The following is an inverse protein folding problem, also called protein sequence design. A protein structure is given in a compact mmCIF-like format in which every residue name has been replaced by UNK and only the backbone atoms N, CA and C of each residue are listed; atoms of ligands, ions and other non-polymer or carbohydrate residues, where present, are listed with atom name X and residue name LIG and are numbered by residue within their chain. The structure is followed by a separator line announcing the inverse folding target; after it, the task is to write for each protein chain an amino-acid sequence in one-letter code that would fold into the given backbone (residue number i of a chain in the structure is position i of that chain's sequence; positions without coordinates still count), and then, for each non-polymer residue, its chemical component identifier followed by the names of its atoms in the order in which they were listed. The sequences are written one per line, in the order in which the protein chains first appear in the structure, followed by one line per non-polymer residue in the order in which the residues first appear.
data_IF_017408454790
#
_entry.id   IF_017408454790
#
_cell.length_a   1.000
_cell.length_b   1.000
_cell.length_c   1.000
_cell.angle_alpha   90.00
_cell.angle_beta   90.00
_cell.angle_gamma   90.00
#
_symmetry.space_group_name_H-M   'P 1'
#
loop_
_entity.id
_entity.type
_entity.pdbx_description
1 polymer ?
#
# COMPACT_ATOMS: atom_id res chain seq x y z
N UNK A 1 16.49 -53.42 -33.19
CA UNK A 1 16.39 -52.70 -33.69
C UNK A 1 15.27 -51.92 -33.76
N UNK A 2 15.27 -50.45 -33.54
CA UNK A 2 13.89 -49.61 -33.62
C UNK A 2 12.65 -49.86 -34.11
N UNK A 3 11.85 -49.21 -33.29
CA UNK A 3 11.96 -47.53 -32.32
C UNK A 3 9.90 -46.77 -32.23
N UNK A 4 10.30 -45.77 -31.51
CA UNK A 4 8.67 -45.25 -31.46
C UNK A 4 7.47 -45.47 -30.90
N UNK A 5 7.51 -45.19 -29.39
CA UNK A 5 6.61 -44.37 -28.78
C UNK A 5 5.77 -43.08 -29.55
N UNK A 6 4.57 -43.51 -30.03
CA UNK A 6 4.20 -41.85 -30.27
C UNK A 6 2.65 -42.08 -29.26
N UNK A 7 3.18 -40.94 -28.23
CA UNK A 7 2.17 -39.53 -27.89
C UNK A 7 2.35 -39.52 -26.54
N UNK A 8 2.23 -38.11 -26.56
CA UNK A 8 1.04 -37.20 -27.16
C UNK A 8 1.43 -35.50 -27.96
N UNK A 9 0.74 -35.85 -29.07
CA UNK A 9 1.08 -33.88 -29.50
C UNK A 9 -0.60 -33.36 -28.81
N UNK A 10 -1.36 -34.16 -28.32
CA UNK A 10 -2.90 -33.54 -27.50
C UNK A 10 -2.95 -32.58 -26.55
N UNK A 11 -1.25 -32.80 -25.57
CA UNK A 11 -1.14 -32.29 -24.56
C UNK A 11 -0.91 -30.67 -24.66
N UNK A 12 0.25 -30.59 -25.43
CA UNK A 12 0.82 -29.34 -25.59
C UNK A 12 -0.47 -28.12 -26.60
N UNK A 13 -0.84 -28.44 -27.31
CA UNK A 13 -2.04 -27.92 -28.28
C UNK A 13 -2.99 -27.26 -26.91
N UNK A 14 -3.47 -28.00 -26.13
CA UNK A 14 -4.31 -27.48 -25.24
C UNK A 14 -4.07 -26.52 -24.10
N UNK A 15 -2.33 -26.82 -23.96
CA UNK A 15 -1.66 -25.75 -23.00
C UNK A 15 -1.59 -24.32 -23.26
N UNK A 16 -0.81 -24.43 -24.86
CA UNK A 16 -0.55 -23.57 -25.68
C UNK A 16 -2.33 -22.68 -25.60
N UNK A 17 -2.70 -23.02 -26.53
CA UNK A 17 -4.00 -22.41 -26.56
C UNK A 17 -4.75 -21.90 -25.01
N UNK A 18 -4.57 -22.15 -23.98
CA UNK A 18 -5.10 -22.06 -22.47
C UNK A 18 -4.03 -20.95 -22.16
N UNK A 19 -2.83 -21.14 -22.54
CA UNK A 19 -1.96 -19.91 -22.18
C UNK A 19 -2.06 -18.57 -22.76
N UNK A 20 -2.15 -18.85 -24.06
CA UNK A 20 -2.52 -17.83 -24.86
C UNK A 20 -4.08 -16.81 -24.98
N UNK A 21 -5.17 -17.90 -24.44
CA UNK A 21 -6.60 -17.08 -23.98
C UNK A 21 -6.19 -16.26 -22.87
N UNK A 22 -5.15 -16.66 -22.01
CA UNK A 22 -5.06 -16.39 -20.66
C UNK A 22 -4.16 -14.70 -20.95
N UNK A 23 -3.30 -14.84 -21.73
CA UNK A 23 -2.77 -13.76 -22.10
C UNK A 23 -3.42 -12.76 -22.39
N UNK A 24 -3.88 -13.14 -23.42
CA UNK A 24 -5.60 -12.09 -24.46
C UNK A 24 -6.30 -11.55 -22.89
N UNK A 25 -6.71 -12.31 -22.37
CA UNK A 25 -7.66 -11.94 -21.23
C UNK A 25 -6.85 -11.20 -20.73
N UNK A 26 -5.72 -10.98 -20.19
CA UNK A 26 -5.33 -9.50 -19.64
C UNK A 26 -5.18 -8.84 -20.01
N UNK A 27 -4.82 -8.61 -21.76
CA UNK A 27 -4.81 -7.43 -22.44
C UNK A 27 -6.19 -6.63 -22.22
N UNK A 28 -7.06 -7.82 -22.45
CA UNK A 28 -8.52 -6.63 -22.26
C UNK A 28 -9.24 -6.51 -21.58
N UNK A 29 -8.66 -7.35 -20.16
CA UNK A 29 -8.95 -6.57 -18.86
C UNK A 29 -8.37 -4.88 -18.88
N UNK A 30 -7.36 -4.85 -19.48
CA UNK A 30 -6.67 -3.55 -19.51
C UNK A 30 -7.67 -2.59 -19.79
N UNK A 31 -7.37 -2.83 -21.48
CA UNK A 31 -8.48 -2.00 -22.46
C UNK A 31 -10.07 -1.61 -21.37
N UNK A 32 -10.71 -2.53 -20.87
CA UNK A 32 -12.07 -2.85 -20.35
C UNK A 32 -11.97 -2.00 -19.00
N UNK A 33 -11.13 -1.81 -18.46
CA UNK A 33 -10.81 -1.64 -17.04
C UNK A 33 -10.31 0.04 -17.26
N UNK A 34 -9.67 0.60 -18.47
CA UNK A 34 -9.57 1.57 -19.07
C UNK A 34 -10.53 2.65 -19.38
N UNK A 35 -11.68 1.79 -20.08
CA UNK A 35 -12.85 2.41 -20.54
C UNK A 35 -13.64 2.88 -19.54
N UNK A 36 -13.85 1.75 -18.33
CA UNK A 36 -14.87 1.99 -17.10
C UNK A 36 -14.15 3.05 -16.65
N UNK A 37 -12.93 3.27 -15.93
CA UNK A 37 -12.09 4.53 -15.71
C UNK A 37 -12.59 5.96 -16.24
N UNK A 38 -12.62 5.88 -18.18
CA UNK A 38 -12.73 6.94 -18.77
C UNK A 38 -14.36 7.89 -18.48
N UNK A 39 -15.41 6.34 -18.35
CA UNK A 39 -16.67 6.56 -18.18
C UNK A 39 -16.44 7.39 -16.19
N UNK A 40 -16.18 6.79 -15.60
CA UNK A 40 -15.52 7.50 -14.27
C UNK A 40 -15.09 8.78 -13.90
N UNK A 41 -14.07 9.44 -14.94
CA UNK A 41 -13.63 10.44 -15.01
C UNK A 41 -14.24 11.68 -15.67
N UNK A 42 -14.92 11.22 -16.66
CA UNK A 42 -16.43 11.82 -17.51
C UNK A 42 -17.54 11.80 -16.27
N UNK A 43 -17.44 11.71 -15.50
CA UNK A 43 -18.72 11.63 -14.16
C UNK A 43 -18.12 12.77 -13.70
N UNK A 44 -16.78 13.16 -12.78
CA UNK A 44 -15.90 13.60 -11.95
C UNK A 44 -16.11 15.27 -12.96
N UNK A 45 -15.75 15.34 -14.66
CA UNK A 45 -15.32 16.45 -15.35
C UNK A 45 -17.06 16.64 -15.54
N UNK A 46 -17.51 16.23 -16.21
CA UNK A 46 -18.52 16.57 -17.28
C UNK A 46 -19.82 17.02 -16.26
N UNK A 47 -19.93 16.06 -15.26
CA UNK A 47 -21.22 16.07 -14.25
C UNK A 47 -21.12 16.85 -12.94
N UNK A 48 -19.97 16.68 -12.25
CA UNK A 48 -19.40 17.80 -11.11
C UNK A 48 -18.59 19.09 -11.32
N UNK A 49 -17.58 18.90 -11.75
CA UNK A 49 -16.62 20.17 -12.61
C UNK A 49 -17.19 21.47 -13.38
N UNK A 50 -18.32 20.93 -14.35
CA UNK A 50 -18.89 21.57 -15.58
C UNK A 50 -20.20 21.89 -15.03
N UNK A 51 -20.72 21.42 -13.55
CA UNK A 51 -21.72 21.56 -12.96
C UNK A 51 -21.72 23.32 -13.25
N UNK A 52 -22.70 24.05 -14.06
CA UNK A 52 -23.30 25.41 -13.83
C UNK A 52 -23.33 25.73 -11.91
N UNK A 53 -24.45 25.08 -11.46
CA UNK A 53 -24.38 25.28 -10.24
C UNK A 53 -23.49 25.15 -8.96
N UNK A 54 -22.38 23.98 -8.92
CA UNK A 54 -21.29 23.73 -8.94
C UNK A 54 -20.36 25.25 -9.00
N UNK A 55 -19.68 25.51 -10.06
CA UNK A 55 -19.30 26.70 -10.64
C UNK A 55 -19.56 27.94 -10.00
N UNK A 56 -20.88 27.85 -9.75
CA UNK A 56 -21.03 29.49 -9.43
C UNK A 56 -20.89 29.46 -7.88
N UNK A 57 -20.83 28.25 -7.10
CA UNK A 57 -20.94 27.97 -5.76
C UNK A 57 -19.48 28.49 -5.31
N UNK A 58 -18.68 28.20 -6.15
CA UNK A 58 -16.96 27.99 -6.18
C UNK A 58 -16.07 29.10 -6.62
N UNK A 59 -15.41 29.68 -5.95
CA UNK A 59 -14.73 30.38 -6.41
C UNK A 59 -13.53 30.39 -7.41
N UNK A 60 -12.81 30.90 -8.44
CA UNK A 60 -11.84 30.34 -9.46
C UNK A 60 -10.73 29.43 -8.82
N UNK A 61 -10.14 29.81 -7.34
CA UNK A 61 -9.07 29.26 -7.07
C UNK A 61 -9.48 27.67 -6.05
N UNK A 62 -10.81 28.06 -5.57
CA UNK A 62 -11.50 26.65 -5.15
C UNK A 62 -11.83 26.07 -6.11
N UNK A 63 -11.96 26.01 -6.66
CA UNK A 63 -12.46 24.89 -7.98
C UNK A 63 -11.09 24.64 -8.44
N UNK A 64 -9.96 24.93 -9.04
CA UNK A 64 -8.70 25.18 -9.21
C UNK A 64 -7.74 24.12 -7.97
N UNK A 65 -8.53 24.36 -6.92
CA UNK A 65 -7.74 23.11 -5.54
C UNK A 65 -8.83 22.09 -5.54
N UNK A 66 -9.80 21.94 -5.76
CA UNK A 66 -10.96 20.68 -5.49
C UNK A 66 -10.84 19.92 -6.86
N UNK A 67 -10.41 20.39 -7.95
CA UNK A 67 -10.64 19.71 -9.09
C UNK A 67 -8.97 19.37 -9.82
N UNK A 68 -8.04 20.39 -9.63
CA UNK A 68 -6.57 20.61 -10.13
C UNK A 68 -6.54 20.49 -11.20
N UNK A 69 -6.17 19.34 -12.22
CA UNK A 69 -5.57 19.35 -13.61
C UNK A 69 -6.39 18.08 -13.87
N UNK A 70 -7.84 17.90 -13.27
CA UNK A 70 -8.35 16.95 -13.81
C UNK A 70 -9.04 16.16 -14.95
N UNK A 71 -9.69 17.72 -15.92
CA UNK A 71 -9.41 17.59 -17.20
C UNK A 71 -8.13 17.34 -17.90
N UNK A 72 -7.18 17.86 -17.85
CA UNK A 72 -5.62 17.30 -18.47
C UNK A 72 -5.48 15.85 -18.42
N UNK A 73 -6.03 15.38 -17.14
CA UNK A 73 -5.88 13.39 -17.04
C UNK A 73 -6.42 12.76 -17.93
N UNK A 74 -8.02 13.44 -17.62
CA UNK A 74 -9.24 12.86 -18.44
C UNK A 74 -8.92 13.04 -19.82
N UNK A 75 -8.30 13.92 -20.40
CA UNK A 75 -8.06 14.05 -22.11
C UNK A 75 -6.54 12.93 -22.61
N UNK A 76 -5.54 12.37 -21.59
CA UNK A 76 -4.82 12.14 -21.84
C UNK A 76 -5.04 10.63 -21.96
N UNK A 77 -6.09 10.03 -20.92
CA UNK A 77 -6.68 9.13 -20.61
C UNK A 77 -7.31 8.87 -21.52
N UNK A 78 -8.26 9.60 -22.38
CA UNK A 78 -8.86 9.12 -23.07
C UNK A 78 -8.04 8.75 -24.59
N UNK A 79 -7.42 9.92 -24.64
CA UNK A 79 -6.02 9.59 -25.69
C UNK A 79 -6.00 8.16 -25.96
N UNK A 80 -5.14 8.14 -24.32
CA UNK A 80 -4.94 6.38 -24.37
C UNK A 80 -5.99 5.48 -24.48
N UNK A 81 -6.93 5.69 -24.39
CA UNK A 81 -8.57 4.65 -24.66
C UNK A 81 -8.47 4.09 -26.08
N UNK A 82 -8.84 5.73 -27.09
CA UNK A 82 -8.69 5.59 -28.20
C UNK A 82 -7.80 4.91 -28.77
N UNK A 83 -5.75 4.94 -28.40
CA UNK A 83 -5.39 4.22 -29.70
C UNK A 83 -5.41 2.74 -29.00
N UNK A 84 -5.88 2.45 -27.95
CA UNK A 84 -6.50 1.02 -27.22
C UNK A 84 -7.12 0.55 -28.02
N UNK A 85 -8.44 1.34 -28.26
CA UNK A 85 -9.45 0.85 -28.80
C UNK A 85 -8.74 0.11 -30.30
N UNK A 86 -8.40 1.33 -30.87
CA UNK A 86 -8.24 1.38 -32.58
C UNK A 86 -7.29 -0.11 -33.07
N UNK A 87 -5.74 -0.15 -32.20
CA UNK A 87 -5.48 -1.18 -31.81
C UNK A 87 -5.77 -2.61 -32.14
N UNK A 88 -6.95 -3.16 -30.64
CA UNK A 88 -7.54 -3.84 -30.88
C UNK A 88 -8.66 -3.90 -32.02
N UNK A 89 -9.74 -3.03 -32.88
CA UNK A 89 -10.38 -3.26 -34.02
C UNK A 89 -9.47 -3.62 -34.82
N UNK A 90 -8.13 -3.33 -34.93
CA UNK A 90 -7.44 -3.92 -36.19
C UNK A 90 -6.46 -5.64 -36.10
N UNK A 91 -6.78 -5.78 -34.63
CA UNK A 91 -6.19 -7.50 -34.93
C UNK A 91 -6.11 -7.77 -33.21
N UNK A 92 -7.48 -8.54 -33.48
CA UNK A 92 -8.16 -8.57 -32.00
C UNK A 92 -7.04 -9.91 -31.63
N UNK A 93 -6.01 -10.93 -32.20
CA UNK A 93 -5.11 -12.00 -31.71
C UNK A 93 -4.12 -11.47 -31.65
N UNK A 94 -3.42 -10.28 -32.14
CA UNK A 94 -1.65 -10.09 -32.10
C UNK A 94 -1.73 -8.75 -31.25
N UNK A 95 -2.71 -7.98 -31.08
CA UNK A 95 -2.60 -6.53 -30.37
C UNK A 95 -1.75 -6.86 -29.33
N UNK A 96 -0.33 -6.26 -29.58
CA UNK A 96 0.48 -5.68 -28.17
C UNK A 96 -0.11 -4.16 -27.37
N UNK A 97 -0.55 -4.59 -26.40
CA UNK A 97 -0.68 -3.33 -25.51
C UNK A 97 0.40 -2.53 -24.93
N UNK A 98 1.14 -3.42 -24.48
CA UNK A 98 2.72 -2.70 -23.60
C UNK A 98 3.24 -1.91 -24.57
N UNK A 99 2.98 -1.60 -26.28
CA UNK A 99 4.14 -0.63 -26.92
C UNK A 99 3.04 0.22 -26.51
N UNK A 100 1.77 0.51 -26.45
CA UNK A 100 0.89 1.51 -26.51
C UNK A 100 1.06 2.11 -24.95
N UNK A 101 1.07 1.42 -24.10
CA UNK A 101 1.21 1.89 -22.60
C UNK A 101 2.92 2.45 -22.25
N UNK A 102 3.60 1.93 -22.96
CA UNK A 102 4.81 2.67 -23.27
C UNK A 102 4.81 3.76 -23.95
N UNK A 103 4.15 4.23 -25.08
CA UNK A 103 4.41 5.04 -25.67
C UNK A 103 3.50 6.58 -24.98
N UNK A 104 2.57 6.14 -23.89
CA UNK A 104 1.37 7.24 -23.02
C UNK A 104 2.13 7.18 -21.88
N UNK A 105 3.88 6.49 -21.90
CA UNK A 105 3.87 6.87 -19.81
C UNK A 105 4.53 8.13 -19.74
N UNK A 106 5.12 8.87 -20.95
CA UNK A 106 5.54 10.45 -21.07
C UNK A 106 4.58 11.37 -20.38
N UNK A 107 3.33 11.19 -21.30
CA UNK A 107 2.22 12.08 -21.32
C UNK A 107 1.58 11.30 -19.76
N UNK A 108 1.48 10.45 -19.33
CA UNK A 108 0.31 9.89 -18.21
C UNK A 108 1.33 10.86 -17.04
N UNK A 109 3.05 10.37 -17.03
CA UNK A 109 3.67 11.42 -15.69
C UNK A 109 3.49 12.32 -16.01
N UNK A 110 3.26 13.21 -17.07
CA UNK A 110 3.39 15.26 -16.86
C UNK A 110 1.85 15.31 -16.39
N UNK A 111 0.81 14.40 -16.34
CA UNK A 111 -0.38 14.92 -15.89
C UNK A 111 -0.93 14.51 -14.20
N UNK A 112 -0.57 13.17 -13.98
CA UNK A 112 -0.93 12.31 -13.44
C UNK A 112 -0.28 13.13 -11.85
N UNK A 113 1.24 13.23 -12.09
CA UNK A 113 1.73 13.42 -11.33
C UNK A 113 1.85 15.07 -10.22
N UNK A 114 1.55 15.86 -11.34
CA UNK A 114 0.78 17.29 -10.47
C UNK A 114 -0.46 16.85 -9.84
N UNK A 115 -1.06 16.38 -10.84
CA UNK A 115 -2.49 15.76 -9.79
C UNK A 115 -2.79 14.86 -8.69
N UNK A 116 -1.62 13.88 -8.06
CA UNK A 116 -1.76 13.05 -7.43
C UNK A 116 -0.73 13.59 -5.98
N UNK A 117 0.03 15.04 -6.69
CA UNK A 117 0.44 15.56 -5.96
C UNK A 117 -0.50 16.98 -4.90
N UNK A 118 -1.16 16.97 -5.65
CA UNK A 118 -2.42 17.99 -4.96
C UNK A 118 -3.66 17.37 -4.39
N UNK A 119 -3.45 16.09 -4.20
CA UNK A 119 -4.77 15.53 -3.58
C UNK A 119 -4.78 15.76 -2.24
N UNK A 120 -3.70 16.09 -1.41
CA UNK A 120 -3.86 16.54 -0.19
C UNK A 120 -4.68 17.88 0.01
N UNK A 121 -4.44 18.88 -0.90
CA UNK A 121 -4.89 20.20 -1.09
C UNK A 121 -6.50 20.55 -1.45
N UNK A 122 -6.61 18.99 -2.40
CA UNK A 122 -7.83 18.80 -2.67
C UNK A 122 -8.97 18.42 -1.84
N UNK A 123 -8.43 17.33 -0.81
CA UNK A 123 -9.05 17.00 0.19
C UNK A 123 -9.65 17.94 1.30
N UNK A 124 -8.35 18.80 1.45
CA UNK A 124 -8.55 20.07 2.36
C UNK A 124 -9.47 21.07 2.24
N UNK A 125 -9.42 21.21 0.98
CA UNK A 125 -10.05 22.37 0.13
C UNK A 125 -11.87 21.73 0.07
N UNK A 126 -11.75 20.19 -0.01
CA UNK A 126 -13.22 19.43 0.17
C UNK A 126 -13.76 20.17 1.65
N UNK A 127 -13.00 19.74 2.59
CA UNK A 127 -13.34 19.59 4.12
C UNK A 127 -14.31 20.71 4.59
N UNK A 128 -13.30 21.84 4.26
CA UNK A 128 -13.03 23.74 4.21
C UNK A 128 -14.31 23.82 3.50
N UNK A 129 -14.61 23.47 2.28
CA UNK A 129 -15.98 23.57 1.46
C UNK A 129 -17.25 23.34 2.42
N UNK A 130 -17.18 21.90 2.93
CA UNK A 130 -18.14 21.72 3.58
C UNK A 130 -18.84 22.05 5.29
N UNK A 131 -17.23 23.02 5.67
CA UNK A 131 -17.62 23.45 6.88
C UNK A 131 -17.68 25.25 6.95
N UNK A 132 -17.50 25.82 5.49
CA UNK A 132 -17.28 27.44 5.64
C UNK A 132 -18.12 27.76 4.55
N UNK A 133 -18.39 26.56 3.47
CA UNK A 133 -19.60 27.39 2.59
C UNK A 133 -20.76 26.13 2.54
N UNK A 134 -21.84 27.20 2.97
CA UNK A 134 -23.50 26.65 3.21
C UNK A 134 -24.12 26.17 2.25
N UNK A 135 -23.89 26.69 0.96
CA UNK A 135 -24.12 25.97 -0.31
C UNK A 135 -23.66 24.81 -0.92
N UNK A 136 -22.62 24.65 -0.56
CA UNK A 136 -21.56 23.66 -1.15
C UNK A 136 -22.26 22.13 -1.12
N UNK A 137 -22.28 21.73 0.56
CA UNK A 137 -23.33 20.58 1.00
C UNK A 137 -24.50 20.00 0.55
N UNK A 138 -25.15 21.23 -0.14
CA UNK A 138 -26.55 21.05 -0.87
C UNK A 138 -26.55 20.86 -1.97
N UNK A 139 -25.52 21.49 -2.51
CA UNK A 139 -25.49 21.16 -4.25
C UNK A 139 -25.03 19.79 -4.59
N UNK A 140 -23.83 19.26 -3.70
CA UNK A 140 -22.97 18.77 -3.77
C UNK A 140 -24.53 17.23 -3.68
N UNK A 141 -24.85 17.21 -2.01
CA UNK A 141 -25.77 15.93 -2.35
C UNK A 141 -26.94 16.13 -3.29
N UNK A 142 -27.65 17.22 -3.94
CA UNK A 142 -28.39 17.47 -5.16
C UNK A 142 -27.65 16.65 -6.34
N UNK A 143 -26.15 16.31 -6.93
CA UNK A 143 -25.25 16.20 -7.74
C UNK A 143 -25.04 14.69 -7.73
N UNK A 144 -25.12 14.71 -6.29
CA UNK A 144 -24.57 12.87 -5.89
C UNK A 144 -25.66 12.26 -5.82
N UNK A 145 -27.17 12.94 -5.86
CA UNK A 145 -28.52 11.78 -5.95
C UNK A 145 -28.82 11.48 -7.28
N UNK A 146 -28.19 11.75 -8.46
CA UNK A 146 -27.82 11.44 -9.79
C UNK A 146 -27.70 10.75 -10.00
N UNK A 147 -28.63 9.33 -11.07
CA UNK A 147 -28.23 8.17 -10.91
C UNK A 147 -27.27 7.99 -11.67
N UNK A 148 -26.45 8.75 -12.49
CA UNK A 148 -25.10 8.83 -13.38
C UNK A 148 -23.69 8.53 -12.31
N UNK A 149 -24.73 9.07 -11.16
CA UNK A 149 -22.81 8.91 -10.02
C UNK A 149 -22.95 7.29 -9.55
N UNK A 150 -24.28 6.60 -9.45
CA UNK A 150 -24.16 5.15 -9.11
C UNK A 150 -24.03 5.64 -7.16
N UNK A 151 -24.29 6.38 -6.62
CA UNK A 151 -24.62 6.40 -4.75
C UNK A 151 -22.86 6.57 -4.78
N UNK A 152 -21.96 6.69 -5.67
CA UNK A 152 -20.83 7.47 -5.13
C UNK A 152 -20.89 8.64 -5.08
N UNK A 153 -20.45 9.66 -3.64
CA UNK A 153 -19.80 10.68 -3.82
C UNK A 153 -18.72 11.37 -4.63
N UNK A 154 -18.83 12.37 -4.22
CA UNK A 154 -17.94 13.29 -5.65
C UNK A 154 -15.86 12.77 -5.13
N UNK A 155 -16.09 12.52 -3.54
CA UNK A 155 -14.55 12.37 -3.01
C UNK A 155 -13.79 10.80 -3.73
N UNK A 156 -15.30 9.63 -4.14
CA UNK A 156 -14.79 8.54 -4.96
C UNK A 156 -14.58 8.35 -6.40
N UNK A 157 -14.43 9.95 -6.85
CA UNK A 157 -14.30 10.19 -8.30
C UNK A 157 -12.69 11.05 -8.02
N UNK A 158 -12.64 11.49 -7.63
CA UNK A 158 -11.82 12.45 -6.78
C UNK A 158 -10.14 11.39 -7.10
N UNK A 159 -10.50 10.14 -6.17
CA UNK A 159 -9.69 9.17 -6.07
C UNK A 159 -9.06 8.94 -7.01
N UNK A 160 -9.60 8.51 -8.03
CA UNK A 160 -9.40 7.37 -9.04
C UNK A 160 -7.88 7.72 -9.82
N UNK A 161 -7.31 9.00 -10.12
CA UNK A 161 -6.15 9.33 -10.99
C UNK A 161 -5.21 8.83 -10.01
N UNK A 162 -5.28 8.52 -8.69
CA UNK A 162 -3.85 7.76 -7.91
C UNK A 162 -4.42 6.27 -7.84
N UNK A 163 -5.52 5.95 -8.15
CA UNK A 163 -5.51 4.37 -7.81
C UNK A 163 -5.71 3.36 -9.17
N UNK A 164 -5.63 5.09 -10.37
CA UNK A 164 -5.32 3.82 -11.71
C UNK A 164 -3.77 3.83 -12.20
N UNK A 165 -2.91 4.87 -11.38
CA UNK A 165 -1.63 4.89 -12.02
C UNK A 165 -0.99 3.77 -11.05
N UNK A 166 -1.73 3.43 -10.08
CA UNK A 166 -1.09 1.79 -8.98
C UNK A 166 -1.57 1.04 -10.04
N UNK A 167 -2.86 0.64 -10.26
CA UNK A 167 -3.44 -0.33 -11.18
C UNK A 167 -2.79 -0.68 -12.79
N UNK A 168 -2.59 0.28 -13.04
CA UNK A 168 -2.05 0.16 -14.41
C UNK A 168 -0.70 -0.64 -14.36
N UNK A 169 0.05 -0.15 -13.43
CA UNK A 169 1.37 -1.04 -13.07
C UNK A 169 0.96 -2.65 -13.07
N UNK A 170 0.31 -2.67 -12.19
CA UNK A 170 -1.00 -3.91 -11.88
C UNK A 170 -0.81 -4.94 -12.74
N UNK A 171 -1.75 -4.50 -13.42
CA UNK A 171 -2.20 -5.10 -15.04
C UNK A 171 -1.48 -5.06 -16.31
N UNK A 172 -0.29 -4.49 -16.06
CA UNK A 172 1.14 -4.57 -17.14
C UNK A 172 2.11 -5.98 -16.63
N UNK A 173 1.98 -5.67 -15.32
CA UNK A 173 2.88 -6.84 -14.39
C UNK A 173 1.90 -8.06 -14.60
N UNK A 174 0.87 -8.24 -14.92
CA UNK A 174 -0.01 -9.38 -15.20
C UNK A 174 0.31 -9.98 -16.37
N UNK A 175 -0.04 -8.91 -17.35
CA UNK A 175 0.34 -9.53 -18.73
C UNK A 175 1.84 -10.03 -18.85
N UNK A 176 2.40 -9.28 -18.06
CA UNK A 176 3.99 -9.49 -18.06
C UNK A 176 4.31 -11.13 -17.54
N UNK A 177 3.77 -11.49 -16.85
CA UNK A 177 3.54 -12.91 -16.22
C UNK A 177 2.45 -13.97 -17.22
N UNK A 178 2.36 -13.15 -18.38
CA UNK A 178 2.18 -14.63 -19.61
C UNK A 178 2.54 -14.70 -20.86
N UNK A 179 3.69 -13.35 -20.76
CA UNK A 179 4.45 -13.41 -21.85
C UNK A 179 5.49 -14.63 -22.14
N UNK A 180 5.40 -15.09 -23.20
CA UNK A 180 6.47 -15.72 -23.39
C UNK A 180 7.69 -15.42 -22.94
N UNK A 181 9.05 -15.94 -22.53
CA UNK A 181 10.06 -16.04 -22.13
C UNK A 181 10.94 -15.83 -23.23
N UNK A 182 11.57 -14.67 -23.31
CA UNK A 182 12.75 -14.21 -24.95
C UNK A 182 11.61 -13.72 -26.05
N UNK A 183 10.64 -13.68 -25.67
CA UNK A 183 9.61 -12.87 -26.72
C UNK A 183 9.67 -11.06 -26.61
N UNK A 184 9.66 -10.77 -28.33
CA UNK A 184 9.18 -9.48 -28.14
C UNK A 184 8.04 -8.35 -27.51
N UNK A 185 7.27 -9.47 -26.92
CA UNK A 185 6.41 -9.23 -26.12
C UNK A 185 6.58 -9.03 -24.63
N UNK A 186 7.55 -10.08 -24.29
CA UNK A 186 8.31 -9.60 -22.50
C UNK A 186 9.17 -8.27 -22.04
N UNK A 187 10.01 -8.47 -23.66
CA UNK A 187 10.86 -6.98 -23.53
C UNK A 187 10.15 -5.74 -23.53
N UNK A 188 8.83 -5.60 -24.58
CA UNK A 188 8.01 -4.43 -24.46
C UNK A 188 7.04 -4.22 -23.13
N UNK A 189 6.59 -5.44 -22.38
CA UNK A 189 5.80 -5.34 -21.28
C UNK A 189 7.00 -4.70 -19.97
N UNK A 190 8.01 -5.45 -20.26
CA UNK A 190 9.32 -5.12 -19.29
C UNK A 190 9.51 -3.40 -19.48
N UNK A 191 9.52 -2.99 -20.30
CA UNK A 191 10.00 -1.64 -20.43
C UNK A 191 8.36 -0.52 -20.05
N UNK A 192 7.37 -1.38 -20.61
CA UNK A 192 6.33 -0.70 -19.91
C UNK A 192 6.13 -0.57 -18.46
N UNK A 193 6.44 -1.52 -17.53
CA UNK A 193 6.35 -1.68 -16.25
C UNK A 193 7.03 -1.03 -15.48
N UNK A 194 8.87 -1.22 -16.17
CA UNK A 194 10.07 -0.32 -15.58
C UNK A 194 9.62 1.62 -15.26
N UNK A 195 8.60 1.85 -16.72
CA UNK A 195 8.81 2.97 -16.78
C UNK A 195 7.48 3.94 -15.81
N UNK A 196 6.28 2.60 -15.64
CA UNK A 196 5.40 2.89 -14.58
C UNK A 196 5.82 2.90 -13.54
N UNK A 197 6.31 1.32 -13.01
CA UNK A 197 7.60 1.85 -11.79
C UNK A 197 8.20 3.33 -11.09
N UNK A 198 8.37 3.82 -12.51
CA UNK A 198 9.22 5.38 -12.22
C UNK A 198 8.18 6.27 -12.05
N UNK A 199 6.84 5.76 -12.25
CA UNK A 199 5.87 7.01 -12.27
C UNK A 199 5.46 6.75 -10.15
N UNK A 200 4.94 6.18 -10.43
CA UNK A 200 4.96 5.36 -8.71
C UNK A 200 6.11 6.10 -7.63
N UNK A 201 7.59 6.09 -8.02
CA UNK A 201 8.43 6.51 -7.44
C UNK A 201 8.54 7.81 -6.66
N UNK A 202 7.96 8.78 -8.17
CA UNK A 202 7.40 10.26 -8.25
C UNK A 202 6.72 10.44 -7.02
N UNK A 203 5.79 9.76 -6.83
CA UNK A 203 4.94 9.67 -5.85
C UNK A 203 5.38 10.21 -4.58
N UNK A 204 6.19 9.72 -3.82
CA UNK A 204 7.42 9.55 -2.53
C UNK A 204 7.20 11.13 -2.39
N UNK A 205 7.35 11.95 -3.43
CA UNK A 205 7.62 13.65 -3.33
C UNK A 205 6.11 13.79 -2.31
N UNK A 206 4.75 13.01 -3.01
CA UNK A 206 3.83 13.86 -2.57
C UNK A 206 3.27 12.85 -0.61
N UNK A 207 3.86 12.15 -0.82
CA UNK A 207 3.10 11.20 0.44
C UNK A 207 4.64 11.90 1.34
N UNK A 208 5.76 12.77 1.04
CA UNK A 208 6.67 13.54 2.07
C UNK A 208 5.97 14.56 2.56
N UNK A 209 5.04 15.63 1.94
CA UNK A 209 3.91 16.53 1.88
C UNK A 209 3.26 16.04 2.94
N UNK A 210 2.58 15.07 3.11
CA UNK A 210 1.71 14.50 4.16
C UNK A 210 2.11 14.57 5.46
N UNK A 211 3.25 13.45 5.17
CA UNK A 211 3.79 13.45 6.56
C UNK A 211 4.49 14.57 6.87
N UNK A 212 5.18 15.88 6.48
CA UNK A 212 5.61 17.07 6.94
C UNK A 212 4.28 17.42 7.72
N UNK A 213 2.77 17.21 7.13
CA UNK A 213 1.98 17.99 7.82
C UNK A 213 1.47 17.01 8.53
N UNK A 214 1.36 15.78 9.02
CA UNK A 214 1.34 14.89 10.27
C UNK A 214 2.38 15.33 11.20
N UNK A 215 3.51 15.46 11.22
CA UNK A 215 4.72 15.85 11.80
C UNK A 215 3.98 16.96 12.31
N UNK A 216 4.22 18.35 11.55
CA UNK A 216 3.80 19.57 12.19
C UNK A 216 2.64 19.57 12.99
N UNK A 217 1.49 18.47 12.45
CA UNK A 217 0.38 18.54 13.67
C UNK A 217 0.74 17.76 14.59
N UNK A 218 1.62 16.50 15.27
CA UNK A 218 1.66 15.55 15.94
C UNK A 218 2.62 16.99 16.98
N UNK A 219 3.96 17.44 16.43
CA UNK A 219 4.86 18.29 16.96
C UNK A 219 3.69 19.84 18.07
N UNK A 220 2.75 20.18 17.86
CA UNK A 220 1.63 21.04 18.64
C UNK A 220 1.13 20.18 19.56
N UNK A 221 1.18 18.60 19.82
CA UNK A 221 0.46 18.09 20.59
C UNK A 221 1.70 17.71 21.73
N UNK A 222 3.11 17.11 20.96
CA UNK A 222 3.87 16.68 22.08
C UNK A 222 4.78 17.65 22.81
N UNK A 223 4.88 16.92 24.20
CA UNK A 223 5.80 18.08 24.65
C UNK A 223 6.66 17.86 25.66
N UNK A 224 7.87 17.84 25.99
CA UNK A 224 9.47 17.33 26.57
C UNK A 224 9.29 17.54 28.02
N UNK A 225 9.00 16.64 29.09
CA UNK A 225 9.50 16.48 30.52
C UNK A 225 10.96 17.10 30.54
N UNK A 226 12.08 17.16 29.53
CA UNK A 226 13.36 17.52 29.76
C UNK A 226 13.95 18.10 28.45
N UNK A 227 14.84 16.78 28.10
CA UNK A 227 15.68 17.52 26.72
C UNK A 227 14.98 17.31 25.57
N UNK A 228 14.68 18.51 24.91
CA UNK A 228 14.04 18.85 23.54
C UNK A 228 14.54 18.06 22.28
N UNK A 229 13.71 17.50 21.80
CA UNK A 229 13.98 16.69 20.52
C UNK A 229 13.17 17.19 19.18
N UNK A 230 14.10 17.89 18.59
CA UNK A 230 13.28 18.68 17.19
C UNK A 230 12.63 17.22 16.82
N UNK A 231 11.51 17.19 16.82
CA UNK A 231 10.05 16.31 16.07
C UNK A 231 10.32 16.65 14.31
N UNK A 232 10.27 17.93 14.06
CA UNK A 232 10.03 18.47 12.47
C UNK A 232 11.65 17.63 11.57
N UNK A 233 11.86 17.09 10.87
CA UNK A 233 12.27 16.98 9.68
C UNK A 233 11.85 16.54 8.37
N UNK A 234 13.03 16.65 7.58
CA UNK A 234 12.45 16.27 6.33
C UNK A 234 12.76 14.69 5.21
N UNK A 235 13.33 13.96 6.65
CA UNK A 235 13.44 12.57 6.17
C UNK A 235 12.54 11.96 7.39
N UNK A 236 12.03 12.76 8.17
CA UNK A 236 11.07 11.94 9.51
C UNK A 236 9.37 11.60 8.66
N UNK A 237 8.91 10.38 9.12
CA UNK A 237 7.82 9.97 9.22
C UNK A 237 7.11 8.88 10.36
N UNK A 238 6.06 9.13 10.61
CA UNK A 238 5.53 8.52 11.64
C UNK A 238 5.14 6.89 11.35
N UNK A 239 5.60 5.91 11.42
CA UNK A 239 5.39 4.49 11.56
C UNK A 239 4.31 3.65 11.94
N UNK A 240 4.23 4.48 13.26
CA UNK A 240 3.17 3.36 14.29
C UNK A 240 3.11 4.62 15.43
N UNK A 241 1.55 4.76 15.84
CA UNK A 241 1.78 5.15 16.82
C UNK A 241 0.49 4.50 17.89
N UNK A 242 0.69 4.71 19.22
CA UNK A 242 -0.93 3.73 19.94
C UNK A 242 -0.50 3.91 21.51
N UNK A 243 -1.41 3.74 22.17
CA UNK A 243 -1.33 3.01 23.88
C UNK A 243 -1.12 1.72 23.76
N UNK A 244 -0.31 1.51 24.85
CA UNK A 244 0.20 0.53 25.69
C UNK A 244 0.08 0.23 26.78
N UNK A 245 0.35 -0.92 27.60
CA UNK A 245 0.40 -0.80 29.41
C UNK A 245 1.38 -0.99 29.53
N UNK A 246 2.46 0.01 30.11
CA UNK A 246 3.78 -0.96 31.17
C UNK A 246 3.37 -1.53 31.89
N UNK A 247 4.06 -2.52 32.16
CA UNK A 247 3.67 -3.79 33.49
C UNK A 247 4.92 -2.97 34.29
N UNK A 248 4.47 -2.66 35.74
CA UNK A 248 5.35 -2.36 36.66
C UNK A 248 5.66 -3.92 37.57
N UNK A 249 6.70 -4.14 37.37
CA UNK A 249 7.50 -5.09 38.00
C UNK A 249 8.04 -5.12 39.44
N UNK A 250 8.08 -4.16 40.15
CA UNK A 250 8.11 -3.80 41.41
C UNK A 250 7.20 -3.72 42.47
N UNK A 251 5.88 -3.65 42.64
CA UNK A 251 4.79 -3.99 43.15
C UNK A 251 3.93 -4.49 42.59
N UNK A 252 4.89 -5.84 43.92
CA UNK A 252 3.49 -6.89 43.81
C UNK A 252 1.96 -6.74 44.17
N UNK A 253 0.88 -6.94 43.62
CA UNK A 253 -0.40 -6.76 44.08
C UNK A 253 -1.13 -8.53 44.22
N UNK A 254 -1.14 -9.21 45.23
CA UNK A 254 -1.72 -10.74 45.61
C UNK A 254 -3.21 -10.06 45.66
N UNK A 255 -4.13 -10.79 44.34
CA UNK A 255 -5.66 -10.85 44.60
C UNK A 255 -5.80 -11.86 44.03
N UNK A 256 -6.43 -12.91 44.93
CA UNK A 256 -6.58 -14.25 45.00
C UNK A 256 -5.21 -15.31 44.50
N UNK A 257 -5.73 -16.52 43.17
CA UNK A 257 -4.79 -17.02 42.73
C UNK A 257 -3.62 -16.74 41.63
N UNK A 258 -3.74 -15.54 41.16
CA UNK A 258 -3.19 -15.05 40.04
C UNK A 258 -2.20 -14.04 40.91
N UNK A 259 -1.03 -13.78 40.16
CA UNK A 259 -0.86 -12.86 40.52
C UNK A 259 -0.52 -11.73 39.44
N UNK A 260 -1.14 -10.39 39.46
CA UNK A 260 -2.01 -9.23 38.93
C UNK A 260 -0.61 -8.15 39.01
N UNK A 261 -0.06 -8.05 38.29
CA UNK A 261 1.06 -6.72 38.28
C UNK A 261 0.24 -5.42 38.01
N UNK A 262 0.26 -4.68 38.61
CA UNK A 262 -0.36 -3.35 38.02
C UNK A 262 -0.17 -2.28 36.98
N UNK A 263 -0.50 -1.90 36.20
CA UNK A 263 -0.45 -1.66 34.56
C UNK A 263 -1.01 0.03 34.87
N UNK A 264 0.10 0.86 33.90
CA UNK A 264 -0.11 1.77 33.51
C UNK A 264 -0.08 2.45 31.98
N UNK A 265 -1.03 2.81 31.46
CA UNK A 265 -0.89 3.77 30.17
C UNK A 265 0.35 4.56 29.59
N UNK A 266 1.00 4.12 28.71
CA UNK A 266 2.12 4.66 27.99
C UNK A 266 1.65 4.56 26.21
N UNK A 267 1.80 5.68 26.19
CA UNK A 267 1.40 6.28 24.26
C UNK A 267 3.19 6.29 23.65
N UNK A 268 3.04 5.31 22.70
CA UNK A 268 3.92 5.27 22.14
C UNK A 268 4.16 6.19 20.52
N UNK A 269 5.28 6.88 20.32
CA UNK A 269 5.09 7.45 18.96
C UNK A 269 6.37 7.21 17.91
N UNK A 270 6.45 5.89 17.22
CA UNK A 270 7.21 5.72 16.47
C UNK A 270 7.73 5.98 15.02
N UNK A 271 8.95 6.74 14.84
CA UNK A 271 9.31 7.10 13.46
C UNK A 271 10.23 5.99 12.89
N UNK A 272 10.48 6.41 11.74
CA UNK A 272 11.34 5.66 10.68
C UNK A 272 12.57 5.71 11.47
N UNK A 273 13.40 6.57 12.29
CA UNK A 273 14.80 7.28 12.77
C UNK A 273 14.16 7.09 14.40
N UNK A 274 13.51 7.27 14.83
CA UNK A 274 13.58 7.18 16.67
C UNK A 274 12.01 6.63 16.81
N UNK A 275 12.19 6.41 18.65
CA UNK A 275 10.84 6.00 19.07
C UNK A 275 10.83 7.51 20.45
N UNK A 276 9.70 7.58 20.45
CA UNK A 276 9.02 8.54 21.18
C UNK A 276 7.84 8.20 22.32
N UNK A 277 8.25 7.77 23.97
CA UNK A 277 7.63 7.22 24.92
C UNK A 277 6.93 8.36 26.13
N UNK A 278 5.53 8.99 25.75
CA UNK A 278 4.91 9.52 26.06
C UNK A 278 3.69 8.82 27.18
N UNK A 279 3.25 10.08 28.27
CA UNK A 279 2.07 10.00 28.76
C UNK A 279 0.80 11.02 28.32
N UNK A 280 -0.85 10.38 28.29
CA UNK A 280 -1.20 11.50 27.95
C UNK A 280 -1.82 12.23 29.65
N UNK A 281 -1.54 13.85 29.13
CA UNK A 281 -2.03 14.37 30.53
C UNK A 281 -3.03 15.03 29.95
N UNK A 282 -3.87 15.31 28.93
CA UNK A 282 -5.34 15.79 28.69
C UNK A 282 -5.48 14.83 27.45
N UNK A 283 -7.08 15.29 27.03
CA UNK A 283 -7.40 14.60 25.69
C UNK A 283 -6.40 14.61 24.55
N UNK A 284 -5.68 15.46 24.14
CA UNK A 284 -4.54 15.73 23.04
C UNK A 284 -3.60 16.14 23.32
N UNK A 285 -2.65 16.18 24.69
CA UNK A 285 -1.32 16.43 24.65
C UNK A 285 -0.78 15.38 25.82
N UNK A 286 0.47 14.97 24.46
CA UNK A 286 1.49 13.55 24.62
C UNK A 286 2.90 14.62 25.49
N UNK A 287 3.11 14.12 26.50
CA UNK A 287 4.33 14.65 27.54
C UNK A 287 4.89 13.24 27.24
N UNK A 288 5.97 13.82 26.56
CA UNK A 288 7.69 12.49 26.52
C UNK A 288 8.12 12.55 27.63
N UNK A 289 8.56 11.81 28.16
CA UNK A 289 9.73 11.25 29.48
C UNK A 289 10.78 10.81 28.75
N UNK A 290 10.93 10.18 27.22
CA UNK A 290 11.82 9.66 26.93
C UNK A 290 11.64 8.73 25.40
N UNK A 291 12.74 9.24 24.69
CA UNK A 291 12.77 9.07 23.41
C UNK A 291 14.36 8.64 23.18
N UNK A 292 14.11 7.78 21.76
CA UNK A 292 15.81 6.83 21.63
C UNK A 292 15.54 6.68 20.05
N UNK A 293 17.04 6.88 19.28
CA UNK A 293 17.02 6.34 17.76
C UNK A 293 16.39 4.62 17.62
N UNK A 294 16.67 4.61 16.30
CA UNK A 294 16.20 3.12 16.72
C UNK A 294 17.17 2.20 16.46
N UNK A 295 18.55 2.83 16.15
CA UNK A 295 19.84 1.85 16.13
C UNK A 295 20.18 1.55 18.00
N UNK A 296 19.12 2.17 18.72
CA UNK A 296 19.47 2.13 20.35
C UNK A 296 18.51 1.40 20.63
N UNK A 297 17.59 0.54 20.05
CA UNK A 297 16.33 -0.08 20.80
C UNK A 297 16.87 -1.13 20.77
N UNK A 298 16.85 -2.16 21.92
CA UNK A 298 16.42 -3.63 21.99
C UNK A 298 15.47 -4.04 22.31
N UNK A 299 14.87 -4.89 21.84
CA UNK A 299 13.54 -5.72 21.57
C UNK A 299 13.43 -6.71 22.18
N UNK A 300 12.53 -7.49 23.14
CA UNK A 300 12.66 -9.32 23.35
C UNK A 300 10.94 -9.35 23.16
N UNK A 301 10.77 -10.39 22.47
CA UNK A 301 9.68 -10.95 22.50
C UNK A 301 9.31 -12.26 23.46
N UNK A 302 8.30 -11.81 25.02
CA UNK A 302 8.64 -12.57 26.36
C UNK A 302 7.35 -13.45 26.70
N UNK A 303 6.45 -13.73 24.92
CA UNK A 303 5.92 -14.50 24.21
C UNK A 303 5.69 -16.09 25.51
N UNK A 304 6.50 -16.55 26.02
CA UNK A 304 6.36 -17.68 27.01
C UNK A 304 7.23 -17.52 28.01
N UNK A 305 6.52 -17.87 29.04
CA UNK A 305 7.02 -18.07 30.89
C UNK A 305 8.01 -17.68 31.43
N UNK A 306 7.74 -16.05 31.34
CA UNK A 306 8.35 -15.11 32.57
C UNK A 306 7.43 -15.93 33.88
N UNK A 307 7.68 -16.36 34.82
CA UNK A 307 6.83 -16.69 35.69
C UNK A 307 5.57 -16.52 36.10
N UNK A 308 4.51 -16.65 36.13
CA UNK A 308 3.20 -15.68 36.27
C UNK A 308 3.06 -14.62 35.71
N UNK A 309 3.24 -14.05 34.46
CA UNK A 309 2.99 -12.77 34.08
C UNK A 309 2.04 -13.50 32.58
N UNK A 310 0.96 -13.26 32.42
CA UNK A 310 0.35 -12.98 31.53
C UNK A 310 -0.15 -12.21 30.40
N UNK A 311 -0.05 -12.52 28.69
CA UNK A 311 -0.61 -11.64 28.14
C UNK A 311 0.76 -11.33 27.37
N UNK A 312 -0.15 -10.72 25.85
CA UNK A 312 1.31 -10.39 24.98
C UNK A 312 2.26 -9.09 25.19
N UNK A 313 3.32 -9.70 26.13
CA UNK A 313 4.23 -8.80 26.37
C UNK A 313 5.62 -8.87 25.92
N UNK A 314 6.10 -7.76 25.33
CA UNK A 314 7.26 -7.45 24.93
C UNK A 314 8.03 -6.51 26.08
N UNK A 315 9.64 -6.70 26.11
CA UNK A 315 10.24 -5.60 27.05
C UNK A 315 11.49 -4.90 25.52
N UNK A 316 11.47 -3.56 25.90
CA UNK A 316 11.66 -3.00 25.33
C UNK A 316 12.71 -2.10 25.71
N UNK A 317 14.63 -2.17 25.88
CA UNK A 317 15.37 -1.67 26.28
C UNK A 317 15.92 -0.29 24.93
N UNK A 318 16.11 1.10 25.90
CA UNK A 318 16.59 1.95 25.15
C UNK A 318 18.20 2.10 25.50
N UNK A 319 19.47 2.32 24.82
CA UNK A 319 20.84 1.97 25.36
C UNK A 319 21.27 2.82 24.11
N UNK A 320 21.80 3.88 25.24
CA UNK A 320 23.32 5.16 24.46
C UNK A 320 24.56 4.41 24.54
N UNK A 321 25.01 3.65 23.31
CA UNK A 321 26.27 3.12 22.96
C UNK A 321 25.87 1.20 23.55
N UNK A 322 26.85 1.27 24.93
CA UNK A 322 26.50 -0.06 26.13
C UNK A 322 25.60 0.25 27.17
N UNK A 323 25.46 1.76 27.21
CA UNK A 323 24.69 2.22 28.62
C UNK A 323 22.86 1.64 28.25
N UNK A 324 22.71 1.46 29.30
CA UNK A 324 20.82 0.95 29.27
C UNK A 324 20.83 2.49 29.78
N UNK A 325 19.65 3.47 28.85
CA UNK A 325 19.20 4.62 29.60
C UNK A 325 17.63 4.58 30.72
N UNK A 326 17.03 3.02 29.44
CA UNK A 326 15.93 3.08 29.68
C UNK A 326 15.28 1.44 29.89
N UNK A 327 14.81 0.87 30.37
CA UNK A 327 13.57 -0.96 30.28
C UNK A 327 12.08 -0.27 30.18
N UNK A 328 11.40 -0.85 29.69
CA UNK A 328 10.14 -1.19 30.37
C UNK A 328 9.82 -2.30 29.44
N UNK A 329 8.91 -2.98 30.24
CA UNK A 329 8.17 -3.97 30.21
C UNK A 329 6.50 -3.30 29.32
N UNK A 330 6.11 -3.94 28.35
CA UNK A 330 4.63 -3.04 27.50
C UNK A 330 4.28 -4.64 27.05
N UNK A 331 3.00 -4.07 27.55
CA UNK A 331 1.56 -5.30 27.31
C UNK A 331 1.05 -4.70 26.33
N UNK A 332 0.19 -5.63 25.10
CA UNK A 332 -0.68 -5.71 24.31
C UNK A 332 -1.84 -5.98 24.65
N UNK A 333 -3.10 -5.17 24.32
CA UNK A 333 -4.31 -5.92 24.52
C UNK A 333 -4.26 -7.32 23.42
N UNK A 334 -4.00 -7.26 22.55
CA UNK A 334 -3.81 -8.46 21.42
C UNK A 334 -2.89 -8.82 20.86
N UNK A 335 -2.94 -10.43 20.36
CA UNK A 335 -1.73 -10.85 20.13
C UNK A 335 -1.03 -9.89 18.53
N UNK A 336 -1.85 -9.61 17.75
CA UNK A 336 -1.51 -9.00 16.66
C UNK A 336 -0.65 -7.33 16.80
N UNK A 337 -1.89 -6.75 17.85
CA UNK A 337 -1.25 -5.56 18.46
C UNK A 337 0.43 -5.58 19.06
N UNK A 338 0.95 -6.99 19.58
CA UNK A 338 2.02 -6.99 19.74
C UNK A 338 3.19 -7.16 18.87
N UNK A 339 3.00 -8.18 18.09
CA UNK A 339 3.63 -8.53 16.79
C UNK A 339 3.67 -7.16 15.82
N UNK A 340 2.80 -6.35 15.87
CA UNK A 340 2.90 -5.25 14.54
C UNK A 340 3.58 -4.04 15.38
N UNK A 341 4.14 -4.01 16.91
CA UNK A 341 4.92 -3.10 17.36
C UNK A 341 6.03 -3.37 17.29
N UNK A 342 6.47 -5.54 17.53
CA UNK A 342 7.59 -5.48 17.42
C UNK A 342 8.24 -5.67 15.79
N UNK A 343 7.27 -5.88 15.11
CA UNK A 343 7.73 -6.03 13.39
C UNK A 343 8.10 -4.46 13.04
N UNK A 344 7.27 -3.56 13.56
CA UNK A 344 7.71 -1.85 13.50
C UNK A 344 9.30 -1.55 13.89
N UNK A 345 9.30 -2.23 15.01
CA UNK A 345 10.58 -1.32 15.76
C UNK A 345 11.77 -1.65 15.06
N UNK A 346 11.59 -3.04 14.76
CA UNK A 346 12.88 -4.02 14.21
C UNK A 346 12.10 -4.98 13.52
N UNK A 347 11.93 -3.86 11.98
CA UNK A 347 11.52 -4.53 10.16
C UNK A 347 13.04 -5.24 10.01
N UNK A 348 12.56 -6.67 9.56
CA UNK A 348 13.41 -7.45 9.21
C UNK A 348 14.10 -7.15 8.05
N UNK A 349 15.48 -7.04 8.25
CA UNK A 349 16.45 -5.87 6.56
C UNK A 349 16.09 -6.66 5.36
N UNK A 350 15.86 -5.33 4.64
CA UNK A 350 15.34 -6.08 3.30
C UNK A 350 16.17 -7.14 2.35
N UNK A 351 17.88 -7.11 2.99
CA UNK A 351 18.86 -7.99 2.11
C UNK A 351 18.49 -9.31 3.04
N UNK A 352 18.07 -9.78 4.14
CA UNK A 352 17.41 -11.11 4.58
C UNK A 352 15.91 -11.77 3.85
N UNK A 353 15.29 -10.77 3.28
CA UNK A 353 14.46 -10.81 2.46
C UNK A 353 14.64 -10.48 0.86
N UNK A 354 15.58 -10.26 0.87
CA UNK A 354 16.09 -10.78 -0.52
C UNK A 354 17.53 -11.30 -1.22
N UNK A 355 17.83 -11.61 -0.18
CA UNK A 355 18.83 -13.28 -0.52
C UNK A 355 18.37 -14.34 -0.69
N UNK A 356 18.16 -14.78 -1.73
CA UNK A 356 17.91 -16.16 -2.09
C UNK A 356 16.88 -17.10 -1.47
N UNK A 357 15.72 -16.24 -1.83
CA UNK A 357 14.49 -17.07 -2.13
C UNK A 357 14.95 -18.57 -3.06
N UNK A 358 15.07 -19.45 -2.75
CA UNK A 358 15.41 -20.81 -3.76
C UNK A 358 14.32 -20.98 -4.23
N UNK A 359 14.33 -21.13 -6.03
CA UNK A 359 12.90 -21.03 -6.60
C UNK A 359 11.95 -22.78 -6.28
N UNK A 360 12.87 -23.42 -4.99
CA UNK A 360 12.27 -24.43 -4.71
C UNK A 360 11.79 -24.49 -3.26
N UNK A 361 11.84 -23.27 -2.57
CA UNK A 361 11.57 -23.13 -1.42
C UNK A 361 9.48 -23.08 -1.14
N UNK A 362 9.37 -23.83 -0.57
CA UNK A 362 7.69 -24.32 -0.49
C UNK A 362 6.90 -23.13 0.78
N UNK A 363 6.83 -21.79 0.65
CA UNK A 363 6.87 -20.61 1.08
C UNK A 363 5.01 -20.35 1.59
N UNK A 364 4.77 -20.45 2.50
CA UNK A 364 3.02 -20.59 2.90
C UNK A 364 2.99 -18.98 1.95
N UNK A 365 1.63 -19.33 1.02
CA UNK A 365 0.87 -18.10 0.08
C UNK A 365 -0.76 -17.90 0.46
N UNK A 366 -0.91 -16.68 0.27
CA UNK A 366 -2.56 -16.78 0.43
C UNK A 366 -2.84 -15.79 -0.69
N UNK A 367 -4.43 -15.74 -1.31
CA UNK A 367 -4.43 -15.32 -2.39
C UNK A 367 -5.83 -14.20 -1.72
N UNK A 368 -5.69 -12.80 -2.04
CA UNK A 368 -6.95 -11.89 -1.48
C UNK A 368 -8.07 -12.42 -2.33
N UNK A 369 -9.14 -12.40 -1.34
CA UNK A 369 -10.68 -12.69 -2.09
C UNK A 369 -11.15 -11.38 -2.36
N UNK A 370 -10.95 -10.54 -1.62
CA UNK A 370 -11.57 -9.42 -1.22
C UNK A 370 -11.17 -7.83 -1.17
N UNK A 371 -11.01 -7.06 -1.47
CA UNK A 371 -10.23 -6.10 -1.56
C UNK A 371 -10.45 -5.13 0.17
N UNK A 372 -9.58 -5.01 0.42
CA UNK A 372 -9.26 -4.30 1.69
C UNK A 372 -8.56 -2.98 1.49
N UNK A 373 -8.69 -1.64 2.38
CA UNK A 373 -8.53 -0.43 2.34
C UNK A 373 -7.73 -0.62 3.68
N UNK A 374 -6.16 -0.02 3.51
CA UNK A 374 -5.56 0.09 4.87
C UNK A 374 -6.43 1.35 5.88
N UNK A 375 -6.01 1.05 7.54
CA UNK A 375 -6.74 2.24 8.31
C UNK A 375 -5.41 2.65 8.79
N UNK A 376 -4.02 1.52 9.42
CA UNK A 376 -3.33 1.89 10.00
C UNK A 376 -2.00 2.25 8.84
N UNK A 377 -0.96 3.10 9.52
CA UNK A 377 0.02 3.23 8.58
C UNK A 377 1.15 1.65 8.18
N UNK A 378 0.86 0.34 9.31
CA UNK A 378 1.84 -0.81 9.14
C UNK A 378 0.47 -1.67 8.40
N UNK A 379 -0.72 -1.27 8.31
CA UNK A 379 -1.31 -2.40 7.42
C UNK A 379 -1.26 -2.16 5.87
N UNK A 380 -1.79 -3.25 5.19
CA UNK A 380 -1.65 -3.30 3.67
C UNK A 380 -2.75 -3.45 2.74
N UNK A 381 -3.01 -2.33 2.21
CA UNK A 381 -4.09 -1.89 1.35
C UNK A 381 -4.32 -3.29 -0.08
N UNK A 382 -5.05 -3.79 0.20
CA UNK A 382 -5.04 -5.58 -0.90
C UNK A 382 -5.73 -5.14 -2.47
N UNK A 383 -5.75 -5.71 -3.41
CA UNK A 383 -6.75 -5.90 -3.99
C UNK A 383 -7.25 -7.54 -4.58
N UNK A 384 -8.36 -7.72 -4.92
CA UNK A 384 -8.94 -8.60 -5.02
C UNK A 384 -8.14 -9.23 -6.04
N UNK A 385 -7.84 -10.88 -5.91
CA UNK A 385 -6.66 -11.76 -6.45
C UNK A 385 -5.39 -11.25 -5.93
N UNK A 386 -4.72 -9.98 -5.20
CA UNK A 386 -3.55 -9.93 -4.61
C UNK A 386 -2.60 -11.55 -4.53
N UNK A 387 -1.29 -11.70 -4.83
CA UNK A 387 -1.03 -12.92 -4.32
C UNK A 387 0.27 -12.55 -3.04
N UNK A 388 0.15 -13.04 -1.76
CA UNK A 388 0.96 -12.37 -0.91
C UNK A 388 1.67 -13.72 -0.07
N UNK A 389 2.84 -13.51 0.30
CA UNK A 389 3.86 -14.60 0.86
C UNK A 389 3.15 -14.59 2.37
N UNK A 390 2.57 -15.07 3.24
CA UNK A 390 2.29 -15.44 4.58
C UNK A 390 3.13 -15.48 5.77
N UNK A 391 4.01 -14.57 6.27
CA UNK A 391 5.04 -14.77 7.18
C UNK A 391 4.27 -15.30 8.66
N UNK A 392 3.37 -14.38 9.42
CA UNK A 392 2.95 -14.86 10.86
C UNK A 392 1.46 -14.66 10.48
N UNK A 393 0.52 -15.58 11.35
CA UNK A 393 -0.86 -15.69 11.53
C UNK A 393 -0.87 -15.37 13.20
N UNK A 394 -1.53 -14.44 13.68
CA UNK A 394 -1.51 -13.89 14.98
C UNK A 394 -2.64 -14.87 15.33
N UNK A 395 -3.44 -15.57 16.50
CA UNK A 395 -4.66 -16.13 16.73
C UNK A 395 -5.84 -14.82 17.00
N UNK A 396 -5.50 -14.05 16.68
CA UNK A 396 -7.15 -13.01 16.94
C UNK A 396 -6.92 -12.46 15.34
N UNK A 397 -6.45 -13.37 14.25
CA UNK A 397 -6.98 -13.15 12.96
C UNK A 397 -6.56 -12.47 12.28
N UNK A 398 -5.20 -11.62 12.32
CA UNK A 398 -4.46 -10.80 11.56
C UNK A 398 -3.10 -11.58 10.60
N UNK A 399 -2.58 -11.26 9.63
CA UNK A 399 -1.88 -12.07 9.11
C UNK A 399 -0.54 -10.79 8.81
N UNK A 400 0.68 -10.93 9.03
CA UNK A 400 2.04 -10.42 8.07
C UNK A 400 2.09 -10.76 6.85
N UNK A 401 2.02 -10.33 5.58
CA UNK A 401 2.58 -11.05 4.35
C UNK A 401 3.51 -9.84 3.80
N UNK A 402 4.43 -10.36 2.97
CA UNK A 402 4.77 -9.35 1.55
C UNK A 402 3.93 -9.92 0.10
N UNK A 403 3.66 -8.76 -0.33
CA UNK A 403 3.08 -9.09 -1.40
C UNK A 403 3.65 -9.42 -2.57
N UNK A 404 3.72 -10.33 -3.44
CA UNK A 404 4.55 -11.03 -4.31
C UNK A 404 4.92 -10.05 -5.67
N UNK A 405 4.00 -8.99 -6.28
CA UNK A 405 4.10 -8.36 -7.06
C UNK A 405 5.19 -7.04 -6.94
N UNK A 406 4.99 -6.59 -6.24
CA UNK A 406 5.86 -5.19 -5.55
C UNK A 406 6.62 -5.69 -4.25
N UNK A 407 6.54 -6.35 -3.67
CA UNK A 407 7.26 -6.68 -2.08
C UNK A 407 7.11 -5.83 -1.10
N UNK A 408 5.88 -4.90 -1.37
CA UNK A 408 5.02 -4.11 -0.60
C UNK A 408 4.52 -5.32 0.99
N UNK A 409 5.24 -4.63 2.13
CA UNK A 409 5.19 -5.75 3.65
C UNK A 409 3.74 -4.70 4.27
N UNK A 410 3.05 -5.71 4.71
CA UNK A 410 2.06 -5.25 6.60
C UNK A 410 1.31 -5.77 6.29
N UNK A 411 0.33 -5.78 7.45
CA UNK A 411 -0.80 -6.30 7.89
C UNK A 411 -2.37 -6.35 7.35
N UNK A 412 -2.76 -7.38 7.06
CA UNK A 412 -3.98 -7.63 6.86
C UNK A 412 -5.14 -8.70 7.17
N UNK A 413 -6.11 -7.99 7.61
CA UNK A 413 -7.10 -9.47 8.40
C UNK A 413 -7.11 -10.86 7.30
N UNK A 414 -7.09 -11.81 8.20
CA UNK A 414 -7.29 -13.14 7.26
C UNK A 414 -8.52 -13.28 6.66
N UNK A 415 -9.69 -12.94 7.27
CA UNK A 415 -10.74 -13.03 6.61
C UNK A 415 -11.08 -12.32 4.83
N UNK A 416 -9.76 -11.52 4.39
CA UNK A 416 -9.96 -11.33 3.42
C UNK A 416 -9.32 -11.94 2.60
N UNK A 417 -8.26 -12.92 3.02
CA UNK A 417 -7.06 -14.19 2.40
C UNK A 417 -8.12 -15.26 2.50
N UNK A 418 -7.64 -16.16 1.29
CA UNK A 418 -7.36 -17.80 1.04
C UNK A 418 -6.37 -18.58 1.19
N UNK A 419 -6.06 -19.30 1.81
CA UNK A 419 -4.20 -19.93 1.43
C UNK A 419 -4.43 -20.49 0.59
N UNK A 420 -2.83 -20.64 -0.35
CA UNK A 420 -3.17 -21.37 -1.20
C UNK A 420 -2.57 -22.66 -1.20
N UNK A 421 -3.54 -23.97 -1.16
CA UNK A 421 -2.61 -24.97 -0.63
C UNK A 421 -2.07 -25.60 -1.45
N UNK A 422 -2.48 -25.57 -2.95
CA UNK A 422 -1.61 -25.97 -3.92
C UNK A 422 -0.02 -25.61 -3.36
N UNK A 423 0.52 -26.87 -3.49
CA UNK A 423 2.61 -26.68 -3.51
C UNK A 423 2.68 -26.30 -4.98
N UNK A 424 1.96 -26.65 -6.16
CA UNK A 424 2.26 -26.59 -7.09
C UNK A 424 2.62 -24.87 -7.93
N UNK A 425 0.85 -24.46 -6.96
CA UNK A 425 0.30 -23.09 -7.80
C UNK A 425 1.48 -22.31 -6.73
N UNK A 426 2.27 -22.28 -5.30
CA UNK A 426 3.05 -21.12 -4.85
C UNK A 426 4.53 -21.59 -5.22
N UNK A 427 4.75 -22.43 -5.88
CA UNK A 427 6.02 -22.72 -6.78
C UNK A 427 6.52 -21.70 -7.93
N UNK A 428 5.00 -22.34 -8.70
CA UNK A 428 5.00 -21.17 -9.79
C UNK A 428 4.54 -19.80 -9.91
N UNK A 429 4.12 -19.45 -8.61
CA UNK A 429 3.80 -17.90 -7.97
C UNK A 429 5.53 -17.62 -7.95
N UNK A 430 6.36 -17.94 -7.00
CA UNK A 430 7.56 -17.68 -6.61
C UNK A 430 8.54 -17.60 -7.34
N UNK A 431 8.58 -19.36 -8.95
CA UNK A 431 9.13 -18.60 -10.26
C UNK A 431 8.95 -17.64 -11.10
N UNK A 432 7.39 -17.08 -11.24
CA UNK A 432 6.90 -16.55 -11.49
C UNK A 432 7.52 -14.77 -11.08
N UNK A 433 7.33 -14.43 -9.65
CA UNK A 433 7.78 -13.37 -9.32
C UNK A 433 9.38 -13.43 -9.13
N UNK A 434 10.17 -14.37 -9.44
CA UNK A 434 11.62 -14.40 -9.52
C UNK A 434 11.90 -14.15 -11.48
N UNK A 435 11.09 -14.39 -12.18
CA UNK A 435 11.49 -14.13 -13.36
C UNK A 435 11.67 -12.53 -13.35
N UNK A 436 10.28 -12.61 -13.30
CA UNK A 436 9.81 -10.63 -13.31
C UNK A 436 11.14 -9.68 -12.37
N UNK A 437 11.36 -10.30 -11.39
CA UNK A 437 12.19 -9.50 -10.75
C UNK A 437 13.99 -9.52 -12.19
N UNK A 438 14.08 -10.98 -11.92
CA UNK A 438 15.34 -10.96 -13.03
C UNK A 438 15.59 -10.29 -14.49
N UNK A 439 13.99 -10.34 -15.55
CA UNK A 439 14.21 -9.14 -16.26
C UNK A 439 13.96 -8.12 -15.92
N UNK A 440 13.17 -7.51 -15.06
CA UNK A 440 13.04 -5.81 -14.97
C UNK A 440 14.90 -5.33 -14.36
N UNK A 441 15.44 -6.33 -14.00
CA UNK A 441 16.41 -5.68 -12.59
C UNK A 441 17.98 -5.78 -14.09
N UNK A 442 17.82 -6.06 -15.12
CA UNK A 442 18.32 -6.96 -16.69
C UNK A 442 18.53 -5.60 -17.21
N UNK A 443 17.26 -4.81 -17.75
CA UNK A 443 17.04 -3.94 -17.95
C UNK A 443 17.33 -2.56 -17.74
N UNK A 444 17.44 -2.49 -16.20
CA UNK A 444 17.30 -1.17 -15.61
C UNK A 444 19.57 -1.11 -15.43
N UNK A 445 19.80 -2.37 -15.68
CA UNK A 445 21.19 -2.47 -15.67
C UNK A 445 22.46 -2.13 -17.11
N UNK A 446 21.03 -2.73 -18.74
CA UNK A 446 21.56 -2.15 -19.82
C UNK A 446 21.55 -0.07 -20.40
N UNK A 447 21.14 -0.01 -19.28
CA UNK A 447 19.86 1.53 -19.54
C UNK A 447 21.19 2.38 -18.98
N UNK A 448 21.88 1.80 -18.13
CA UNK A 448 23.18 2.66 -17.79
C UNK A 448 24.68 2.83 -18.71
#
# INVERSE_FOLDING_TARGET
KTGFVKKPQCMYHTQTSFTFYRSLQAKFELVTSEASYIRSLSIAVDHFMMSVELTECLGAQERQWLFSKLPDVKDVSEKFLQDLEHRLEADILRFDVCDIVLEHCPALRKVYLPYVTNQAYQEQTYQRLLQENPRFPGILARLEEDPICQRLPLTSFLILPFQRITRLKMLVENILKRTTPGSRDEDTATKAFNELKKVKECNSSVQSMKRMEELIHLNKKIHFEGKIFPLISQSRWLVKHGELLEVDTQTMSISGSKLKLPTRPVYLHLFNDCLLLSRRKDTWKFMVFVHAKIGELKVKDLSQKLQGISGFIFHLQLCEGQQLKHQILLKSQTESGKQRWITAMFPPDPKTTSEQTNENEDLSQVQCIKSYQAQEHDELTLEKADILQAKTITSDGWVEGIRLSDGERGWFPKTYVEEITSRSARLRNLRENIRIKCVTQKLEGESQ
#
